data_IF_436165226689
#
_entry.id   IF_436165226689
#
_cell.length_a   1.000
_cell.length_b   1.000
_cell.length_c   1.000
_cell.angle_alpha   90.00
_cell.angle_beta   90.00
_cell.angle_gamma   90.00
#
_symmetry.space_group_name_H-M   'P 1'
#
loop_
_entity.id
_entity.type
_entity.pdbx_description
1 polymer ?
#
# COMPACT_ATOMS: atom_id res chain seq x y z
N UNK A 1 15.48 0.29 -6.64
CA UNK A 1 15.20 1.30 -7.82
C UNK A 1 16.30 2.43 -7.37
N UNK A 2 16.68 3.13 -8.32
CA UNK A 2 17.56 4.02 -8.39
C UNK A 2 15.92 5.69 -7.69
N UNK A 3 16.43 6.50 -6.38
CA UNK A 3 15.73 6.77 -5.64
C UNK A 3 15.30 8.24 -6.79
N UNK A 4 16.34 8.55 -7.25
CA UNK A 4 15.95 9.84 -8.19
C UNK A 4 15.72 9.84 -9.32
N UNK A 5 15.06 8.19 -9.92
CA UNK A 5 14.42 8.15 -11.18
C UNK A 5 12.83 7.97 -10.31
N UNK A 6 12.21 7.74 -9.31
CA UNK A 6 11.45 7.94 -8.59
C UNK A 6 11.26 9.05 -8.61
N UNK A 7 11.77 10.36 -8.40
CA UNK A 7 11.36 11.25 -8.41
C UNK A 7 10.84 12.05 -8.88
N UNK A 8 12.23 12.05 -10.33
CA UNK A 8 11.99 12.78 -11.49
C UNK A 8 10.19 11.71 -12.13
N UNK A 9 10.37 10.81 -12.04
CA UNK A 9 9.08 9.94 -12.48
C UNK A 9 8.05 10.87 -12.03
N UNK A 10 7.69 10.83 -10.97
CA UNK A 10 6.48 11.49 -9.89
C UNK A 10 6.80 13.15 -10.49
N UNK A 11 7.77 13.97 -11.11
CA UNK A 11 7.79 15.41 -11.40
C UNK A 11 7.03 15.30 -12.70
N UNK A 12 7.58 13.85 -13.50
CA UNK A 12 6.92 14.32 -14.87
C UNK A 12 5.59 13.68 -14.86
N UNK A 13 4.83 12.71 -14.12
CA UNK A 13 3.59 12.24 -14.45
C UNK A 13 2.62 13.91 -14.43
N UNK A 14 3.62 15.16 -13.71
CA UNK A 14 2.26 15.63 -13.49
C UNK A 14 2.99 17.18 -14.73
N UNK A 15 3.49 16.35 -15.46
CA UNK A 15 3.72 17.28 -16.76
C UNK A 15 3.21 17.82 -17.19
N UNK A 16 3.38 19.18 -17.90
CA UNK A 16 1.58 20.05 -18.67
C UNK A 16 1.98 19.34 -20.30
N UNK A 17 3.06 18.73 -20.43
CA UNK A 17 3.88 17.70 -21.74
C UNK A 17 2.89 16.41 -21.95
N UNK A 18 2.31 16.41 -22.95
CA UNK A 18 1.54 14.61 -23.39
C UNK A 18 2.48 13.79 -23.21
N UNK A 19 3.23 14.12 -23.97
CA UNK A 19 4.64 13.03 -24.44
C UNK A 19 5.36 12.70 -22.94
N UNK A 20 5.73 13.47 -22.23
CA UNK A 20 6.52 13.53 -20.62
C UNK A 20 6.13 12.46 -20.17
N UNK A 21 4.40 13.11 -20.04
CA UNK A 21 3.77 12.25 -19.03
C UNK A 21 3.66 10.74 -19.43
N UNK A 22 3.35 10.31 -20.64
CA UNK A 22 3.10 8.95 -21.53
C UNK A 22 4.54 8.56 -20.94
N UNK A 23 5.73 9.00 -21.49
CA UNK A 23 7.16 8.49 -21.15
C UNK A 23 7.04 7.69 -19.26
N UNK A 24 6.80 9.14 -18.53
CA UNK A 24 6.93 8.45 -17.23
C UNK A 24 5.57 7.10 -16.92
N UNK A 25 4.49 7.38 -17.61
CA UNK A 25 3.65 6.10 -17.50
C UNK A 25 4.69 4.93 -17.75
N UNK A 26 4.82 4.92 -19.53
CA UNK A 26 5.71 3.89 -19.86
C UNK A 26 6.91 3.03 -18.83
N UNK A 27 7.63 4.34 -18.29
CA UNK A 27 8.87 4.20 -17.26
C UNK A 27 8.12 3.26 -16.14
N UNK A 28 6.67 2.78 -15.62
CA UNK A 28 6.26 2.78 -14.56
C UNK A 28 6.20 1.24 -14.97
N UNK A 29 5.96 0.18 -16.66
CA UNK A 29 4.71 -0.18 -16.87
C UNK A 29 5.25 -1.80 -16.10
N UNK A 30 6.59 -2.31 -15.58
CA UNK A 30 6.51 -2.94 -15.21
C UNK A 30 6.98 -2.75 -13.65
N UNK A 31 6.87 -2.03 -12.86
CA UNK A 31 7.28 -1.74 -11.47
C UNK A 31 6.07 -2.78 -10.68
N UNK A 32 5.09 -2.42 -10.84
CA UNK A 32 4.08 -3.27 -10.60
C UNK A 32 3.94 -4.38 -10.49
N UNK A 33 4.54 -5.21 -11.65
CA UNK A 33 4.25 -6.65 -11.93
C UNK A 33 5.36 -7.81 -11.39
N UNK A 34 5.06 -7.60 -9.58
CA UNK A 34 5.64 -8.23 -8.78
C UNK A 34 4.42 -9.14 -8.10
N UNK A 35 5.18 -9.89 -6.67
CA UNK A 35 4.19 -10.35 -6.13
C UNK A 35 4.81 -9.64 -4.64
N UNK A 36 3.60 -9.04 -4.23
CA UNK A 36 3.58 -7.99 -2.96
C UNK A 36 3.12 -9.20 -1.67
N UNK A 37 3.56 -8.79 -0.49
CA UNK A 37 2.71 -8.75 0.93
C UNK A 37 2.24 -7.38 0.82
N UNK A 38 0.92 -7.86 1.08
CA UNK A 38 -0.60 -6.68 1.91
C UNK A 38 -0.89 -7.09 2.72
N UNK A 39 -0.21 -6.13 4.01
CA UNK A 39 -0.92 -5.85 5.34
C UNK A 39 -2.85 -6.15 5.52
N UNK A 40 -3.01 -6.91 6.43
CA UNK A 40 -4.32 -6.53 6.53
C UNK A 40 -4.52 -6.33 8.50
N UNK A 41 -5.46 -5.91 8.74
CA UNK A 41 -5.89 -5.78 10.22
C UNK A 41 -6.70 -6.57 10.79
N UNK A 42 -6.68 -7.43 11.75
CA UNK A 42 -7.49 -8.00 12.78
C UNK A 42 -8.73 -7.06 13.27
N UNK A 43 -8.13 -5.71 13.76
CA UNK A 43 -8.99 -4.83 14.32
C UNK A 43 -10.18 -4.45 13.08
N UNK A 44 -11.13 -3.98 13.42
CA UNK A 44 -12.38 -3.09 12.95
C UNK A 44 -11.99 -1.74 12.92
N UNK A 45 -11.36 -1.07 11.76
CA UNK A 45 -11.28 0.25 11.47
C UNK A 45 -12.12 1.64 11.72
N UNK A 46 -11.84 2.44 12.54
CA UNK A 46 -13.20 3.51 12.39
C UNK A 46 -14.19 3.98 11.35
N UNK A 47 -13.83 3.48 10.36
CA UNK A 47 -14.86 3.98 9.18
C UNK A 47 -15.72 3.03 9.30
N UNK A 48 -17.05 3.44 8.99
CA UNK A 48 -18.35 2.82 9.40
C UNK A 48 -18.57 1.87 7.72
N UNK A 49 -18.61 0.35 8.28
CA UNK A 49 -18.75 -0.36 7.60
C UNK A 49 -17.88 -1.14 6.33
N UNK A 50 -16.43 -0.36 7.24
CA UNK A 50 -15.37 -0.90 6.23
C UNK A 50 -14.53 -1.78 7.21
N UNK A 51 -13.80 -2.99 6.62
CA UNK A 51 -12.62 -3.60 7.36
C UNK A 51 -11.59 -4.09 6.41
N UNK A 52 -10.48 -4.16 7.18
CA UNK A 52 -9.32 -4.91 6.13
C UNK A 52 -9.98 -6.29 5.91
N UNK A 53 -10.42 -6.84 6.82
CA UNK A 53 -10.86 -8.62 6.65
C UNK A 53 -12.34 -8.84 5.89
N UNK A 54 -13.15 -7.86 5.85
CA UNK A 54 -14.10 -7.74 5.22
C UNK A 54 -13.64 -7.43 3.82
N UNK A 55 -12.69 -6.39 3.29
CA UNK A 55 -12.01 -6.53 2.32
C UNK A 55 -11.25 -7.53 1.67
N UNK A 56 -10.93 -8.62 2.41
CA UNK A 56 -9.92 -10.12 2.84
C UNK A 56 -11.11 -10.89 1.86
N UNK A 57 -12.20 -10.79 2.32
CA UNK A 57 -12.83 -11.95 2.48
C UNK A 57 -13.94 -11.48 1.36
N UNK A 58 -13.59 -10.08 0.55
CA UNK A 58 -13.94 -10.16 -0.88
C UNK A 58 -13.38 -10.18 -2.16
N UNK A 59 -12.25 -11.03 -1.73
CA UNK A 59 -10.87 -10.78 -2.28
C UNK A 59 -10.40 -9.47 -2.67
N UNK A 60 -10.56 -8.10 -2.07
CA UNK A 60 -10.28 -6.68 -2.64
C UNK A 60 -8.61 -6.37 -1.65
N UNK A 61 -7.89 -5.81 -2.12
CA UNK A 61 -7.35 -4.75 -1.77
C UNK A 61 -8.41 -3.83 -0.50
N UNK A 62 -7.20 -3.46 0.64
CA UNK A 62 -7.40 -2.50 1.45
C UNK A 62 -6.66 -1.35 1.53
N UNK A 63 -7.94 -0.34 0.83
CA UNK A 63 -7.14 1.12 1.03
C UNK A 63 -7.46 2.11 1.95
N UNK A 64 -6.05 3.11 2.60
CA UNK A 64 -6.24 3.37 3.95
C UNK A 64 -6.10 5.28 3.49
N UNK A 65 -6.45 6.21 4.30
CA UNK A 65 -5.61 7.66 4.30
C UNK A 65 -4.77 7.92 4.50
N UNK A 66 -3.85 8.02 4.21
CA UNK A 66 -3.22 9.22 5.28
C UNK A 66 -2.84 9.29 6.72
N UNK A 67 -2.25 8.91 7.24
CA UNK A 67 -2.25 9.01 8.65
C UNK A 67 -0.78 9.45 8.55
N UNK A 68 -0.18 10.57 9.21
CA UNK A 68 1.32 11.65 9.42
C UNK A 68 1.10 11.85 10.98
N UNK A 69 1.01 11.21 11.99
CA UNK A 69 0.90 11.57 13.34
C UNK A 69 1.66 13.08 13.96
N UNK A 70 3.40 12.58 12.81
CA UNK A 70 3.45 13.45 13.26
C UNK A 70 3.63 15.24 12.76
N UNK A 71 2.31 15.45 11.56
CA UNK A 71 3.04 17.11 11.42
C UNK A 71 1.83 17.73 12.26
N UNK A 72 2.94 18.34 12.57
CA UNK A 72 2.47 19.76 13.41
C UNK A 72 1.92 20.67 12.88
N UNK A 73 2.39 21.35 11.69
CA UNK A 73 1.98 21.95 10.48
C UNK A 73 0.72 22.05 9.87
N UNK A 74 -0.38 22.96 10.44
CA UNK A 74 -1.80 23.37 9.70
C UNK A 74 -1.78 23.18 8.40
N UNK A 75 -0.50 23.79 7.33
CA UNK A 75 -0.40 23.99 6.11
C UNK A 75 -0.29 22.35 5.71
N UNK A 76 0.07 21.57 6.21
CA UNK A 76 0.64 20.26 5.57
C UNK A 76 -0.96 19.34 6.20
N UNK A 77 -1.26 19.25 7.24
CA UNK A 77 -2.23 19.04 7.75
C UNK A 77 -3.26 19.13 6.57
N UNK A 78 -3.75 20.42 6.00
CA UNK A 78 -5.13 20.47 5.28
C UNK A 78 -4.66 20.15 3.75
N UNK A 79 -3.30 19.86 3.70
CA UNK A 79 -3.03 19.36 2.41
C UNK A 79 -3.60 17.74 2.27
N UNK A 80 -3.05 17.06 3.66
CA UNK A 80 -3.24 15.49 3.51
C UNK A 80 -4.66 15.66 3.75
N UNK A 81 -5.36 16.37 4.71
CA UNK A 81 -6.81 16.17 4.30
C UNK A 81 -7.69 16.34 2.87
N UNK A 82 -7.21 17.15 2.22
CA UNK A 82 -7.72 17.29 0.62
C UNK A 82 -6.62 16.37 -0.08
N UNK A 83 -5.78 15.73 0.03
CA UNK A 83 -5.70 14.00 -0.38
C UNK A 83 -6.24 13.80 -0.03
N UNK A 84 -6.75 13.18 1.01
CA UNK A 84 -7.79 11.70 1.60
C UNK A 84 -9.12 11.96 1.62
N UNK A 85 -9.68 13.20 1.07
CA UNK A 85 -10.70 13.58 -0.06
C UNK A 85 -10.77 12.86 -1.37
N UNK A 86 -9.84 12.90 -1.93
CA UNK A 86 -9.58 12.45 -3.22
C UNK A 86 -9.12 10.73 -3.31
N UNK A 87 -8.25 11.02 -2.25
CA UNK A 87 -7.24 9.51 -2.87
C UNK A 87 -7.14 8.82 -1.37
N UNK A 88 -6.49 7.26 -1.74
CA UNK A 88 -6.16 6.64 -0.39
C UNK A 88 -4.78 5.97 -0.95
N UNK A 89 -4.76 5.43 0.05
CA UNK A 89 -2.98 4.57 -0.29
C UNK A 89 -3.61 3.01 0.75
N UNK A 90 -2.42 2.40 -0.26
CA UNK A 90 -2.20 1.09 0.35
C UNK A 90 -0.28 0.73 0.89
N UNK A 91 -0.39 0.24 1.77
CA UNK A 91 1.48 -0.13 1.85
C UNK A 91 1.54 -1.70 1.21
N UNK A 92 2.64 -2.00 0.44
CA UNK A 92 3.02 -3.40 -0.03
C UNK A 92 4.38 -3.18 0.27
N UNK A 93 4.80 -4.31 0.33
CA UNK A 93 6.30 -4.95 0.46
C UNK A 93 6.53 -5.87 -0.32
N UNK A 94 7.81 -5.94 -0.69
CA UNK A 94 8.37 -7.09 -1.57
C UNK A 94 8.65 -8.19 -0.95
N UNK A 95 9.16 -7.93 -0.16
CA UNK A 95 9.78 -9.80 1.43
C UNK A 95 8.45 -9.22 2.33
N UNK A 96 8.43 -10.46 2.97
CA UNK A 96 7.67 -10.75 4.17
C UNK A 96 8.03 -9.49 5.53
N UNK A 97 7.94 -8.63 5.83
CA UNK A 97 8.31 -7.31 6.78
C UNK A 97 7.84 -7.95 7.82
N UNK A 98 8.67 -7.56 9.06
CA UNK A 98 8.77 -7.38 10.65
C UNK A 98 7.23 -6.77 10.56
N UNK A 99 6.18 -7.02 11.42
CA UNK A 99 4.99 -6.59 11.76
C UNK A 99 5.23 -4.80 12.43
N UNK A 100 4.70 -4.09 11.88
CA UNK A 100 4.29 -3.16 13.04
C UNK A 100 3.71 -2.99 14.07
N UNK A 101 2.59 -3.88 14.05
CA UNK A 101 1.30 -4.16 15.01
C UNK A 101 1.40 -5.45 15.56
N UNK A 102 1.01 -6.19 16.28
CA UNK A 102 0.70 -7.55 16.71
C UNK A 102 -0.69 -7.66 15.91
N UNK A 103 -1.65 -7.16 15.67
CA UNK A 103 -2.98 -7.09 15.09
C UNK A 103 -3.21 -6.96 13.67
N UNK A 104 -1.56 -7.24 12.88
CA UNK A 104 -1.35 -7.19 11.48
C UNK A 104 -1.21 -8.31 11.01
N UNK A 105 -1.46 -9.10 9.76
CA UNK A 105 -0.93 -9.91 9.09
C UNK A 105 -0.90 -9.57 7.38
N UNK A 106 -0.19 -10.71 6.94
CA UNK A 106 0.00 -10.61 5.56
C UNK A 106 -0.83 -10.90 4.76
N UNK A 107 -0.75 -10.62 3.37
CA UNK A 107 -1.82 -11.99 2.24
C UNK A 107 0.04 -11.32 1.24
N UNK A 108 -0.27 -12.65 0.31
CA UNK A 108 0.89 -12.30 -0.73
C UNK A 108 -0.50 -12.31 -1.41
N UNK A 109 0.07 -10.91 -2.36
CA UNK A 109 -0.73 -11.49 -3.87
C UNK A 109 0.12 -10.99 -4.66
N UNK A 110 -0.28 -11.36 -6.22
CA UNK A 110 0.43 -11.72 -7.24
C UNK A 110 0.14 -10.96 -8.69
N UNK A 111 0.65 -9.43 -8.46
CA UNK A 111 0.25 -8.54 -9.77
C UNK A 111 0.35 -8.66 -10.73
N UNK A 112 1.12 -9.78 -10.81
CA UNK A 112 1.48 -10.25 -12.58
C UNK A 112 0.37 -11.07 -13.16
N UNK A 113 -0.64 -10.80 -12.39
CA UNK A 113 -1.95 -11.98 -12.84
C UNK A 113 -3.43 -10.51 -12.91
N UNK A 114 -2.99 -9.68 -12.85
CA UNK A 114 -3.72 -8.33 -12.79
C UNK A 114 -4.11 -8.48 -14.32
N UNK A 115 -5.36 -8.48 -14.57
CA UNK A 115 -6.49 -7.83 -16.05
C UNK A 115 -5.71 -6.36 -16.36
N UNK A 116 -5.79 -6.15 -17.69
CA UNK A 116 -5.71 -4.98 -18.11
C UNK A 116 -6.39 -4.00 -17.68
N UNK A 117 -7.68 -4.11 -16.83
CA UNK A 117 -8.65 -3.14 -16.52
C UNK A 117 -7.97 -2.62 -15.05
N UNK A 118 -7.57 -3.04 -14.49
CA UNK A 118 -6.93 -2.98 -13.16
C UNK A 118 -5.80 -2.83 -13.23
N UNK A 119 -4.98 -3.13 -14.11
CA UNK A 119 -3.79 -2.87 -14.28
C UNK A 119 -3.59 -1.35 -14.51
N UNK A 120 -4.32 -1.07 -15.60
CA UNK A 120 -4.52 0.67 -15.96
C UNK A 120 -5.13 1.45 -14.62
N UNK A 121 -6.04 1.05 -13.61
CA UNK A 121 -6.15 2.13 -12.68
C UNK A 121 -4.56 1.85 -11.67
N UNK A 122 -3.86 0.58 -11.34
CA UNK A 122 -3.32 0.86 -10.38
C UNK A 122 -1.75 1.27 -10.88
N UNK A 123 -1.17 1.03 -12.14
CA UNK A 123 0.44 1.41 -12.41
C UNK A 123 0.66 2.80 -12.55
N UNK A 124 -0.33 3.72 -12.70
CA UNK A 124 0.04 5.15 -12.54
C UNK A 124 0.82 5.45 -11.27
N UNK A 125 0.01 5.16 -10.67
CA UNK A 125 0.25 5.69 -8.92
C UNK A 125 0.87 4.42 -7.95
N UNK A 126 1.25 3.40 -8.81
CA UNK A 126 2.23 3.20 -7.46
C UNK A 126 3.82 3.60 -7.77
N UNK A 127 4.36 3.41 -6.51
CA UNK A 127 5.50 4.38 -6.36
C UNK A 127 6.57 3.17 -5.74
N UNK A 128 7.46 2.69 -5.87
CA UNK A 128 8.50 1.98 -4.56
C UNK A 128 9.15 3.38 -3.71
N UNK A 129 9.22 3.05 -2.39
CA UNK A 129 9.00 3.87 -1.47
C UNK A 129 10.42 5.12 -1.65
N UNK A 130 10.65 5.89 -1.22
CA UNK A 130 11.69 6.92 -1.35
C UNK A 130 12.01 7.13 0.43
N UNK A 131 13.45 7.28 0.40
CA UNK A 131 14.51 7.20 1.96
C UNK A 131 13.25 8.84 2.22
N UNK A 132 13.15 8.93 3.21
CA UNK A 132 12.92 10.48 4.11
C UNK A 132 13.84 11.35 4.10
N UNK A 133 14.90 11.26 4.36
CA UNK A 133 15.90 12.11 4.08
C UNK A 133 15.90 12.77 2.50
N UNK A 134 16.01 11.69 1.23
CA UNK A 134 15.91 12.24 0.23
C UNK A 134 14.52 13.10 -0.09
N UNK A 135 13.32 12.79 0.63
CA UNK A 135 12.34 13.74 0.28
C UNK A 135 12.26 14.60 0.86
N UNK A 136 13.41 15.27 2.29
CA UNK A 136 13.94 16.61 2.75
C UNK A 136 14.50 16.70 1.57
N UNK A 137 15.27 16.47 1.04
CA UNK A 137 16.57 17.13 0.20
C UNK A 137 16.40 17.73 -1.13
N UNK A 138 15.04 16.83 -1.43
CA UNK A 138 14.65 17.24 -3.45
C UNK A 138 13.82 18.57 -3.15
N UNK A 139 14.05 19.14 -4.21
CA UNK A 139 13.43 20.25 -4.71
C UNK A 139 11.96 20.05 -5.35
N UNK A 140 10.94 19.08 -4.63
CA UNK A 140 10.01 18.82 -5.22
C UNK A 140 8.49 20.34 -5.21
N UNK A 141 8.26 20.72 -5.98
CA UNK A 141 7.11 21.53 -5.60
C UNK A 141 6.01 21.62 -5.09
N UNK A 142 6.08 22.86 -4.51
CA UNK A 142 4.74 22.61 -3.29
C UNK A 142 3.59 22.38 -3.64
N UNK A 143 3.09 21.53 -4.19
CA UNK A 143 1.90 21.33 -4.48
C UNK A 143 1.55 19.57 -4.05
N UNK A 144 0.42 18.90 -5.00
CA UNK A 144 0.33 17.73 -4.56
C UNK A 144 1.47 16.53 -4.92
N UNK A 145 1.89 17.08 -5.60
CA UNK A 145 3.70 15.85 -5.75
C UNK A 145 4.37 15.96 -4.43
N UNK A 146 4.11 16.97 -3.82
CA UNK A 146 5.08 16.92 -2.37
C UNK A 146 4.40 16.24 -1.18
N UNK A 147 3.09 16.47 -1.75
CA UNK A 147 2.17 15.52 -0.58
C UNK A 147 2.23 14.15 -0.62
N UNK A 148 2.18 13.59 -2.39
CA UNK A 148 2.80 12.27 -2.76
C UNK A 148 3.99 12.02 -2.26
N UNK A 149 5.42 12.56 -2.25
CA UNK A 149 6.24 12.51 -1.99
C UNK A 149 6.40 12.04 -0.74
N UNK A 150 5.73 12.77 0.46
CA UNK A 150 5.21 12.65 1.83
C UNK A 150 5.00 10.82 1.86
N UNK A 151 3.51 10.74 1.31
CA UNK A 151 2.89 9.52 1.34
C UNK A 151 3.41 8.52 0.68
N UNK A 152 4.85 8.24 0.10
CA UNK A 152 5.29 7.29 -0.53
C UNK A 152 6.63 7.60 0.13
N UNK A 153 7.25 7.97 1.37
CA UNK A 153 8.24 7.86 1.93
C UNK A 153 8.04 6.91 3.19
N UNK A 154 9.18 5.93 3.26
CA UNK A 154 9.20 4.96 4.06
C UNK A 154 10.56 4.27 3.37
N UNK A 155 10.91 2.69 3.83
CA UNK A 155 12.20 1.93 3.75
C UNK A 155 12.09 1.31 2.27
N UNK A 156 13.47 0.39 2.26
CA UNK A 156 13.67 -0.24 0.66
C UNK A 156 12.62 -1.36 0.39
N UNK A 157 11.98 -2.02 1.05
CA UNK A 157 11.56 -2.74 0.70
C UNK A 157 10.12 -2.61 1.00
N UNK A 158 9.50 -1.32 0.91
CA UNK A 158 8.41 -0.70 0.72
C UNK A 158 7.77 -0.09 -0.52
N UNK A 159 6.39 -0.47 -1.08
CA UNK A 159 6.29 0.44 -1.98
C UNK A 159 4.62 0.79 -1.83
N UNK A 160 4.31 1.90 -2.28
CA UNK A 160 3.04 2.30 -2.02
C UNK A 160 2.16 2.61 -3.45
N UNK A 161 0.57 2.04 -3.25
CA UNK A 161 -0.04 2.24 -4.09
C UNK A 161 -1.22 3.21 -3.60
N UNK A 162 -1.12 4.03 -4.34
CA UNK A 162 -2.45 5.43 -4.29
C UNK A 162 -3.11 5.06 -5.39
N UNK A 163 -4.58 5.42 -5.05
CA UNK A 163 -5.80 5.15 -5.82
C UNK A 163 -6.76 6.01 -5.53
N UNK A 164 -7.35 7.07 -6.94
CA UNK A 164 -8.23 7.72 -6.50
C UNK A 164 -9.48 7.39 -5.79
N UNK A 165 -10.21 7.86 -5.20
CA UNK A 165 -11.63 7.18 -4.06
C UNK A 165 -12.68 7.27 -5.59
N UNK A 166 -12.80 7.57 -6.78
CA UNK A 166 -14.12 7.37 -7.74
C UNK A 166 -13.43 6.01 -8.24
N UNK A 167 -12.59 4.69 -8.10
CA UNK A 167 -12.42 3.61 -8.31
C UNK A 167 -12.85 3.08 -6.85
N UNK A 168 -12.52 3.40 -6.20
CA UNK A 168 -12.88 2.64 -5.11
C UNK A 168 -14.38 2.63 -4.47
N UNK A 169 -15.41 1.39 -4.06
CA UNK A 169 -16.28 0.57 -3.32
C UNK A 169 -16.06 0.59 -1.60
N UNK A 170 -16.21 1.95 -1.08
CA UNK A 170 -16.01 1.52 0.35
C UNK A 170 -14.69 1.42 0.77
N UNK A 171 -13.73 1.96 0.34
CA UNK A 171 -12.38 1.92 -0.40
C UNK A 171 -11.50 0.61 -0.27
N UNK A 172 -12.49 -0.49 -1.06
CA UNK A 172 -11.53 -1.34 -1.37
C UNK A 172 -12.10 -1.44 -2.88
N UNK A 173 -10.82 -2.05 -3.72
CA UNK A 173 -10.49 -2.41 -5.09
C UNK A 173 -10.25 -4.14 -4.93
N UNK A 174 -11.16 -4.04 -5.77
CA UNK A 174 -10.83 -5.83 -6.53
C UNK A 174 -10.49 -6.50 -7.09
N UNK A 175 -9.39 -7.75 -6.52
CA UNK A 175 -9.14 -7.95 -7.50
C UNK A 175 -8.45 -9.61 -7.12
N UNK A 176 -8.18 -10.33 -8.07
CA UNK A 176 -8.20 -11.97 -8.12
C UNK A 176 -6.76 -12.55 -8.03
N UNK A 177 -6.08 -11.91 -7.05
CA UNK A 177 -4.45 -12.36 -7.48
C UNK A 177 -3.59 -12.62 -6.45
N UNK A 178 -4.37 -13.02 -4.91
CA UNK A 178 -4.27 -13.96 -4.00
C UNK A 178 -3.49 -14.97 -3.90
N UNK A 179 -2.58 -15.31 -3.35
CA UNK A 179 -1.99 -16.69 -3.17
C UNK A 179 -1.99 -16.98 -2.20
N UNK A 180 -1.62 -16.44 -1.30
CA UNK A 180 -1.14 -17.27 0.28
C UNK A 180 -1.72 -16.17 1.45
N UNK A 181 -2.25 -16.34 2.82
CA UNK A 181 -1.84 -15.92 3.75
C UNK A 181 -0.84 -16.44 4.71
N UNK A 182 0.24 -15.21 5.28
CA UNK A 182 0.86 -15.28 6.62
C UNK A 182 0.10 -14.64 7.86
N UNK A 183 0.02 -15.44 8.62
CA UNK A 183 -0.32 -15.47 10.23
C UNK A 183 0.76 -15.91 11.23
N UNK A 184 0.99 -15.12 12.20
CA UNK A 184 2.14 -14.80 13.25
C UNK A 184 1.26 -16.18 14.60
N UNK A 185 2.03 -16.52 15.27
CA UNK A 185 2.38 -17.59 15.94
C UNK A 185 1.71 -16.99 17.31
N UNK A 186 1.91 -16.06 17.77
CA UNK A 186 1.94 -14.91 18.72
C UNK A 186 0.35 -14.50 18.57
N UNK A 187 -0.12 -14.73 17.73
CA UNK A 187 -2.04 -14.13 18.00
C UNK A 187 -2.50 -15.24 18.84
N UNK A 188 -3.89 -14.72 19.55
CA UNK A 188 -4.73 -15.03 19.89
C UNK A 188 -5.02 -16.63 19.40
N UNK A 189 -5.81 -18.06 19.89
CA UNK A 189 -6.35 -18.99 19.31
C UNK A 189 -7.82 -18.41 18.34
N UNK A 190 -8.06 -17.35 19.11
CA UNK A 190 -9.24 -16.93 18.07
C UNK A 190 -9.43 -16.43 16.89
N UNK A 191 -8.09 -15.29 17.23
CA UNK A 191 -7.71 -14.44 16.44
C UNK A 191 -7.20 -15.49 14.98
N UNK A 192 -6.31 -16.84 15.50
CA UNK A 192 -5.93 -17.00 14.33
C UNK A 192 -6.80 -18.22 14.07
N UNK A 193 -7.74 -18.72 14.52
CA UNK A 193 -9.07 -19.33 13.79
C UNK A 193 -9.74 -18.62 13.33
N UNK A 194 -9.85 -17.49 13.49
CA UNK A 194 -11.09 -16.23 12.39
C UNK A 194 -9.88 -16.01 11.17
N UNK A 195 -9.25 -15.99 10.85
CA UNK A 195 -7.83 -16.10 10.11
C UNK A 195 -7.91 -16.98 9.04
N UNK A 196 -8.01 -18.10 9.87
CA UNK A 196 -8.16 -19.51 8.97
C UNK A 196 -9.03 -19.67 8.61
N UNK A 197 -10.58 -19.67 9.12
CA UNK A 197 -11.76 -19.92 8.77
C UNK A 197 -11.63 -18.94 7.29
N UNK A 198 -11.08 -17.60 7.23
CA UNK A 198 -11.30 -16.62 5.99
C UNK A 198 -10.46 -17.32 5.10
N UNK A 199 -9.60 -17.89 5.25
CA UNK A 199 -8.53 -18.36 4.48
C UNK A 199 -9.18 -19.55 3.42
N UNK A 200 -9.79 -20.38 4.42
CA UNK A 200 -10.60 -21.15 3.91
C UNK A 200 -11.94 -20.97 3.17
N UNK A 201 -12.51 -20.30 3.34
CA UNK A 201 -13.42 -19.45 2.61
C UNK A 201 -13.14 -19.40 1.14
N UNK A 202 -11.68 -18.65 1.52
CA UNK A 202 -10.86 -17.98 0.44
C UNK A 202 -10.12 -19.00 -0.47
N UNK A 203 -10.16 -20.24 -0.19
CA UNK A 203 -9.12 -21.59 -0.58
C UNK A 203 -7.86 -20.95 -0.83
N UNK A 204 -7.25 -20.30 0.33
CA UNK A 204 -5.94 -19.89 0.39
C UNK A 204 -4.99 -20.35 1.27
N UNK A 205 -3.89 -21.30 0.81
CA UNK A 205 -2.99 -21.40 2.07
C UNK A 205 -2.93 -20.57 3.20
N UNK A 206 -1.97 -21.40 4.56
CA UNK A 206 -2.17 -20.50 5.81
C UNK A 206 -0.72 -20.69 5.72
N UNK A 207 0.25 -19.86 5.81
CA UNK A 207 1.66 -20.35 6.38
C UNK A 207 1.76 -19.61 7.86
N UNK A 208 2.33 -20.15 8.76
CA UNK A 208 2.79 -19.67 10.10
C UNK A 208 3.83 -19.18 10.13
N UNK A 209 4.03 -18.05 10.63
CA UNK A 209 5.31 -17.17 10.99
C UNK A 209 5.81 -17.42 12.41
N UNK A 210 6.88 -17.91 12.78
CA UNK A 210 7.53 -17.95 14.02
C UNK A 210 7.98 -16.71 14.48
N UNK A 211 7.72 -15.99 15.45
CA UNK A 211 8.09 -14.61 15.86
C UNK A 211 9.43 -15.03 17.16
N UNK A 212 10.50 -15.13 16.21
CA UNK A 212 11.86 -15.28 16.83
C UNK A 212 11.54 -14.34 18.42
N UNK A 213 12.03 -14.91 19.54
CA UNK A 213 12.24 -14.35 20.74
C UNK A 213 13.65 -13.34 20.76
N UNK A 214 13.36 -12.51 20.37
CA UNK A 214 14.84 -11.01 20.63
C UNK A 214 15.38 -11.73 21.99
N UNK A 215 16.35 -12.49 21.75
CA UNK A 215 17.43 -11.90 22.19
C UNK A 215 17.75 -10.73 22.77
N UNK A 216 17.24 -10.49 24.45
CA UNK A 216 17.81 -9.73 25.01
C UNK A 216 19.29 -9.55 25.22
N UNK A 217 19.80 -8.31 24.94
CA UNK A 217 21.13 -7.88 24.75
C UNK A 217 21.58 -7.31 26.05
#
# INVERSE_FOLDING_TARGET
>A
MDQYQIIENLIDLYSPDDEVRLEALLAKKEWILDRFYVPYSILPTSEDGYSDLYALKNQALAFHKINLPNITNKSTANMIERFNSRFKLLKLYENLPERPHKHIFYAKVNFRRLDKDEYKVLVPYFFYCLDPEIVKDSNIPNDIRKVIAYAISGEENEAVQIIDNKNLDKNIFKIDCFEKIYVYDDLTQSEIASIKDLAKYLQLPVVMVHVGRKKVK
#
